data_IF_721085916483
#
_entry.id   IF_721085916483
#
_cell.length_a   1.000
_cell.length_b   1.000
_cell.length_c   1.000
_cell.angle_alpha   90.00
_cell.angle_beta   90.00
_cell.angle_gamma   90.00
#
_symmetry.space_group_name_H-M   'P 1'
#
loop_
_entity.id
_entity.type
_entity.pdbx_description
1 polymer ?
#
# COMPACT_ATOMS: atom_id res chain seq x y z
N UNK A 1 6.67 -16.48 -12.39
CA UNK A 1 6.56 -15.64 -11.26
C UNK A 1 5.11 -16.00 -11.25
N UNK A 2 5.93 -15.41 -9.57
CA UNK A 2 4.36 -16.38 -8.88
C UNK A 2 3.04 -15.53 -8.93
N UNK A 3 1.89 -16.09 -8.60
CA UNK A 3 0.62 -15.80 -8.88
C UNK A 3 -0.18 -15.95 -7.30
N UNK A 4 -1.77 -15.39 -7.44
CA UNK A 4 -2.48 -15.38 -6.32
C UNK A 4 -3.37 -16.68 -6.95
N UNK A 5 -3.53 -17.58 -5.80
CA UNK A 5 -4.94 -18.38 -6.36
C UNK A 5 -6.17 -18.13 -5.69
N UNK A 6 -7.09 -17.54 -6.39
CA UNK A 6 -8.53 -17.82 -5.78
C UNK A 6 -9.46 -18.89 -5.86
N UNK A 7 -9.67 -19.62 -4.64
CA UNK A 7 -10.75 -20.38 -4.28
C UNK A 7 -11.88 -20.08 -3.43
N UNK A 8 -12.95 -19.94 -3.99
CA UNK A 8 -14.15 -19.17 -3.42
C UNK A 8 -15.68 -20.27 -4.27
N UNK A 9 -16.22 -20.24 -3.28
CA UNK A 9 -18.27 -20.50 -3.54
C UNK A 9 -18.73 -19.20 -3.71
N UNK A 10 -18.24 -18.36 -2.67
CA UNK A 10 -19.02 -16.59 -2.95
C UNK A 10 -18.59 -15.91 -4.31
N UNK A 11 -19.91 -16.03 -5.38
CA UNK A 11 -19.60 -15.64 -6.52
C UNK A 11 -19.55 -13.69 -6.36
N UNK A 12 -19.95 -13.27 -5.65
CA UNK A 12 -19.50 -11.65 -5.07
C UNK A 12 -18.03 -11.52 -4.93
N UNK A 13 -17.84 -12.08 -3.90
CA UNK A 13 -16.12 -12.06 -3.50
C UNK A 13 -15.55 -12.55 -4.78
N UNK A 14 -15.71 -13.27 -5.71
CA UNK A 14 -14.64 -13.53 -6.64
C UNK A 14 -14.89 -12.34 -7.22
N UNK A 15 -15.98 -12.06 -7.91
CA UNK A 15 -16.03 -10.57 -8.81
C UNK A 15 -15.37 -9.73 -8.46
N UNK A 16 -15.33 -9.41 -6.91
CA UNK A 16 -14.49 -8.43 -6.46
C UNK A 16 -13.13 -8.16 -6.28
N UNK A 17 -12.87 -9.74 -6.03
CA UNK A 17 -11.59 -9.79 -5.66
C UNK A 17 -10.87 -9.66 -7.09
N UNK A 18 -11.21 -10.06 -8.36
CA UNK A 18 -10.84 -10.21 -9.46
C UNK A 18 -10.64 -8.45 -10.16
N UNK A 19 -11.50 -8.15 -9.82
CA UNK A 19 -11.16 -6.58 -10.01
C UNK A 19 -10.07 -6.05 -9.41
N UNK A 20 -10.35 -6.08 -8.18
CA UNK A 20 -8.68 -5.19 -7.24
C UNK A 20 -7.72 -6.06 -7.60
N UNK A 21 -7.28 -7.68 -8.02
CA UNK A 21 -5.97 -8.10 -7.87
C UNK A 21 -5.70 -7.34 -9.62
N UNK A 22 -6.65 -7.33 -10.61
CA UNK A 22 -6.39 -6.50 -12.00
C UNK A 22 -5.99 -4.96 -11.72
N UNK A 23 -6.74 -4.38 -10.90
CA UNK A 23 -6.74 -3.15 -10.10
C UNK A 23 -5.12 -2.82 -10.02
N UNK A 24 -4.75 -4.21 -9.13
CA UNK A 24 -3.19 -3.69 -8.73
C UNK A 24 -2.38 -4.20 -9.22
N UNK A 25 -2.67 -4.91 -10.43
CA UNK A 25 -1.77 -5.71 -11.82
C UNK A 25 -0.92 -6.97 -11.17
N UNK A 26 -1.44 -7.42 -10.02
CA UNK A 26 -1.30 -8.84 -9.41
C UNK A 26 -1.66 -10.10 -10.36
N UNK A 27 -0.49 -10.66 -10.81
CA UNK A 27 -1.16 -12.13 -11.23
C UNK A 27 -1.61 -12.58 -10.60
N UNK A 28 -3.13 -13.84 -10.99
CA UNK A 28 -3.23 -14.86 -10.03
C UNK A 28 -4.20 -15.84 -11.28
N UNK A 29 -4.65 -16.60 -10.33
CA UNK A 29 -5.64 -18.11 -11.07
C UNK A 29 -6.62 -18.75 -10.08
N UNK A 30 -7.59 -18.57 -10.55
CA UNK A 30 -9.12 -19.46 -10.52
C UNK A 30 -8.55 -21.14 -10.17
N UNK A 31 -8.79 -21.17 -8.97
CA UNK A 31 -8.41 -22.72 -8.37
C UNK A 31 -9.85 -23.57 -8.64
N UNK A 32 -10.04 -24.67 -9.83
CA UNK A 32 -11.00 -25.67 -9.21
C UNK A 32 -11.17 -26.74 -8.56
N UNK A 33 -9.92 -27.43 -7.82
CA UNK A 33 -9.54 -28.11 -6.81
C UNK A 33 -9.03 -27.55 -6.40
N UNK A 34 -9.26 -27.76 -4.69
CA UNK A 34 -8.85 -27.42 -3.42
C UNK A 34 -7.11 -28.37 -3.60
N UNK A 35 -7.51 -29.15 -3.76
CA UNK A 35 -5.76 -30.45 -4.08
C UNK A 35 -5.15 -30.30 -4.72
N UNK A 36 -5.71 -29.43 -6.39
CA UNK A 36 -4.20 -29.52 -7.27
C UNK A 36 -4.20 -27.94 -7.11
N UNK A 37 -3.67 -27.48 -6.68
CA UNK A 37 -2.87 -26.09 -6.24
C UNK A 37 -1.07 -25.73 -6.95
N UNK A 38 -0.95 -25.12 -8.77
CA UNK A 38 -0.31 -25.14 -9.55
C UNK A 38 1.23 -24.82 -7.96
N UNK A 39 2.37 -25.35 -8.35
CA UNK A 39 3.25 -24.67 -7.56
C UNK A 39 3.78 -23.25 -7.27
N UNK A 40 3.25 -22.64 -8.64
CA UNK A 40 3.73 -21.26 -8.49
C UNK A 40 2.83 -20.07 -7.90
N UNK A 41 1.90 -20.80 -7.36
CA UNK A 41 0.70 -20.27 -6.23
C UNK A 41 1.59 -19.89 -4.82
N UNK A 42 1.35 -18.64 -4.67
CA UNK A 42 1.84 -18.39 -3.48
C UNK A 42 1.01 -18.34 -2.03
N UNK A 43 0.17 -17.98 -2.48
CA UNK A 43 -1.12 -18.09 -1.14
C UNK A 43 -2.69 -18.29 -1.69
N UNK A 44 -3.78 -18.54 -1.36
CA UNK A 44 -4.63 -18.85 -2.21
C UNK A 44 -5.73 -17.89 -1.20
N UNK A 45 -6.45 -17.04 -2.04
CA UNK A 45 -7.49 -16.11 -1.10
C UNK A 45 -9.08 -17.10 -1.54
N UNK A 46 -9.65 -17.11 -0.30
CA UNK A 46 -11.01 -17.72 0.11
C UNK A 46 -11.66 -16.43 0.73
N UNK A 47 -13.12 -16.63 0.28
CA UNK A 47 -14.18 -16.02 1.39
C UNK A 47 -14.54 -16.48 2.65
N UNK A 48 -14.61 -16.20 3.66
CA UNK A 48 -15.02 -16.17 5.24
C UNK A 48 -15.98 -17.45 5.28
N UNK A 49 -17.08 -17.64 3.98
CA UNK A 49 -18.22 -18.66 3.74
C UNK A 49 -17.34 -20.17 2.96
N UNK A 50 -16.29 -20.18 2.53
CA UNK A 50 -15.43 -20.97 2.28
C UNK A 50 -14.84 -21.81 3.30
N UNK A 51 -15.67 -23.54 3.44
CA UNK A 51 -14.77 -24.51 4.13
C UNK A 51 -12.93 -24.73 4.16
N UNK A 52 -12.76 -24.89 2.72
CA UNK A 52 -11.74 -25.41 2.64
C UNK A 52 -10.54 -24.50 3.15
N UNK A 53 -9.71 -25.31 3.45
CA UNK A 53 -7.87 -25.00 3.76
C UNK A 53 -6.99 -24.89 3.28
N UNK A 54 -5.99 -24.14 3.13
CA UNK A 54 -4.86 -24.50 2.17
C UNK A 54 -3.38 -23.89 3.23
N UNK A 55 -2.63 -24.62 2.63
CA UNK A 55 -1.43 -24.47 3.58
C UNK A 55 -0.88 -22.84 3.38
N UNK A 56 -1.11 -22.05 2.20
CA UNK A 56 -1.22 -20.44 2.34
C UNK A 56 -2.37 -20.09 2.24
N UNK A 57 -2.66 -19.03 3.80
CA UNK A 57 -4.13 -18.69 2.62
C UNK A 57 -4.94 -17.68 3.43
N UNK A 58 -5.47 -16.71 2.96
CA UNK A 58 -5.78 -15.70 3.14
C UNK A 58 -7.44 -15.65 3.02
N UNK A 59 -7.85 -15.87 4.75
CA UNK A 59 -9.81 -16.09 4.33
C UNK A 59 -9.74 -14.47 5.23
N UNK A 60 -10.95 -13.93 4.44
CA UNK A 60 -10.97 -11.98 4.41
C UNK A 60 -12.48 -12.33 3.47
N UNK A 61 -13.71 -11.42 3.97
CA UNK A 61 -14.68 -11.02 3.75
C UNK A 61 -15.03 -9.97 2.74
N UNK A 62 -13.18 -9.03 3.06
CA UNK A 62 -13.44 -7.83 2.14
C UNK A 62 -12.10 -7.69 1.01
N UNK A 63 -12.35 -7.59 -0.05
CA UNK A 63 -11.57 -7.81 -1.06
C UNK A 63 -10.43 -7.40 -1.19
N UNK A 64 -10.27 -5.82 -1.03
CA UNK A 64 -8.90 -5.12 -0.50
C UNK A 64 -8.24 -5.50 0.26
N UNK A 65 -8.70 -6.20 1.57
CA UNK A 65 -7.93 -6.43 2.96
C UNK A 65 -7.22 -7.76 2.49
N UNK A 66 -7.63 -8.86 1.84
CA UNK A 66 -7.31 -9.56 1.00
C UNK A 66 -6.56 -9.90 0.30
N UNK A 67 -6.32 -8.44 -0.62
CA UNK A 67 -4.90 -8.46 -1.47
C UNK A 67 -4.12 -8.06 -0.72
N UNK A 68 -4.13 -7.31 -0.04
CA UNK A 68 -3.41 -6.52 0.92
C UNK A 68 -2.37 -7.81 1.78
N UNK A 69 -3.40 -8.35 2.28
CA UNK A 69 -2.66 -9.50 3.59
C UNK A 69 -1.63 -10.41 2.58
N UNK A 70 -1.92 -10.93 0.85
CA UNK A 70 -1.72 -11.29 -0.03
C UNK A 70 -0.38 -10.93 -0.68
N UNK A 71 0.18 -9.90 -0.97
CA UNK A 71 1.30 -9.38 -0.63
C UNK A 71 2.39 -9.69 -0.11
N UNK A 72 2.93 -9.96 0.87
CA UNK A 72 4.01 -10.45 1.08
C UNK A 72 4.57 -11.63 0.87
N UNK A 73 3.30 -12.66 0.64
CA UNK A 73 3.42 -14.15 -0.57
C UNK A 73 3.95 -13.75 -1.47
N UNK A 74 3.33 -13.09 -2.58
CA UNK A 74 3.89 -12.91 -3.54
C UNK A 74 5.85 -12.07 -3.65
N UNK A 75 6.33 -11.51 -2.37
CA UNK A 75 7.25 -11.03 -2.20
C UNK A 75 8.55 -12.23 -1.53
N UNK A 76 7.44 -13.28 -1.34
CA UNK A 76 8.24 -14.66 -0.59
C UNK A 76 8.42 -14.34 1.15
N UNK A 77 7.35 -13.76 1.41
CA UNK A 77 7.29 -13.58 2.74
C UNK A 77 6.07 -13.87 3.35
N UNK A 78 5.68 -14.11 4.31
CA UNK A 78 4.84 -14.75 5.34
C UNK A 78 4.08 -13.00 6.37
N UNK A 79 5.16 -11.81 6.17
CA UNK A 79 4.21 -10.94 6.72
C UNK A 79 5.43 -9.96 6.35
N UNK A 80 5.35 -8.17 6.51
CA UNK A 80 6.37 -7.28 6.43
C UNK A 80 7.24 -7.13 7.98
N UNK A 81 8.42 -7.05 7.64
CA UNK A 81 9.09 -6.88 8.74
C UNK A 81 8.51 -5.20 9.90
N UNK A 82 8.43 -4.15 8.81
CA UNK A 82 8.26 -2.65 8.84
C UNK A 82 6.96 -2.51 7.81
N UNK A 83 6.06 -1.78 7.70
CA UNK A 83 5.27 -1.09 6.85
C UNK A 83 5.50 -0.20 7.31
N UNK A 84 5.85 1.39 6.05
CA UNK A 84 6.28 2.71 6.45
C UNK A 84 4.92 3.03 5.54
N UNK A 85 4.33 3.64 6.06
CA UNK A 85 3.31 4.91 5.60
C UNK A 85 3.72 6.43 5.56
N UNK A 86 3.73 6.93 4.48
CA UNK A 86 4.05 8.35 4.03
C UNK A 86 2.63 9.15 3.73
N UNK A 87 2.37 9.83 4.79
CA UNK A 87 1.29 10.80 4.49
C UNK A 87 1.70 12.80 4.33
N UNK A 88 1.63 13.02 2.58
CA UNK A 88 2.00 14.35 2.29
C UNK A 88 0.66 15.41 2.75
N UNK A 89 1.01 16.25 3.76
CA UNK A 89 -0.48 17.16 4.25
C UNK A 89 -0.72 17.90 2.94
N UNK A 90 -2.24 18.37 2.90
CA UNK A 90 -2.57 19.32 2.03
C UNK A 90 -4.82 19.46 1.73
N UNK A 91 -5.02 20.00 0.63
CA UNK A 91 -6.22 19.57 0.60
C UNK A 91 -6.87 18.44 -0.15
N UNK A 92 -6.21 17.96 -0.63
CA UNK A 92 -6.33 16.46 -1.45
C UNK A 92 -4.61 15.81 -0.56
N UNK A 93 -4.58 15.01 0.40
CA UNK A 93 -3.91 14.57 1.34
C UNK A 93 -3.05 13.36 0.51
N UNK A 94 -1.67 13.80 -0.20
CA UNK A 94 -1.14 12.10 -0.41
C UNK A 94 -1.05 11.25 0.96
N UNK A 95 -1.11 10.23 0.35
CA UNK A 95 -1.04 8.02 0.88
C UNK A 95 -0.08 7.62 0.08
N UNK A 96 0.67 7.28 0.87
CA UNK A 96 1.50 6.10 0.48
C UNK A 96 2.17 5.21 1.42
N UNK A 97 2.41 3.78 0.96
CA UNK A 97 2.39 2.66 1.66
C UNK A 97 3.87 1.84 1.25
N UNK A 98 4.77 1.69 2.20
CA UNK A 98 6.34 0.91 1.71
C UNK A 98 5.99 -0.15 2.68
N UNK A 99 6.75 -1.23 2.09
CA UNK A 99 6.83 -2.61 2.34
C UNK A 99 8.10 -2.77 2.74
N UNK A 100 9.08 -2.33 3.73
CA UNK A 100 10.62 -2.43 3.30
C UNK A 100 10.95 -1.48 2.73
N UNK A 101 11.20 -1.60 1.31
CA UNK A 101 12.20 -0.96 0.48
C UNK A 101 11.19 -1.13 -0.72
N UNK A 102 9.99 -1.59 -1.05
CA UNK A 102 9.40 -1.31 -2.10
C UNK A 102 8.07 -0.47 -1.72
N UNK A 103 7.65 0.23 -2.61
CA UNK A 103 6.38 1.08 -2.95
C UNK A 103 5.13 0.11 -3.06
N UNK A 104 4.34 -0.26 -2.30
CA UNK A 104 3.12 -1.22 -2.41
C UNK A 104 2.10 0.21 -3.11
N UNK A 105 1.27 0.90 -2.18
CA UNK A 105 0.58 1.82 -2.77
C UNK A 105 0.78 3.03 -2.99
N UNK A 106 0.74 3.80 -3.74
CA UNK A 106 0.39 5.46 -3.73
C UNK A 106 -0.86 6.34 -3.99
N UNK A 107 -1.26 6.92 -3.64
CA UNK A 107 -2.58 7.37 -4.10
C UNK A 107 -2.85 8.91 -3.17
N UNK A 108 -3.19 9.74 -4.20
CA UNK A 108 -4.22 10.60 -3.47
C UNK A 108 -5.66 10.73 -2.98
N UNK A 109 -6.05 11.19 -1.62
CA UNK A 109 -7.09 11.49 -1.22
C UNK A 109 -7.45 12.81 -1.50
N UNK A 110 -9.33 12.65 -1.94
CA UNK A 110 -10.03 13.36 -1.94
C UNK A 110 -10.30 14.42 -0.83
N UNK A 111 -9.54 14.06 0.45
CA UNK A 111 -10.33 14.78 2.19
C UNK A 111 -9.50 13.90 3.12
N UNK A 112 -9.48 14.98 3.92
CA UNK A 112 -8.51 13.87 5.32
C UNK A 112 -9.37 13.30 5.74
N UNK A 113 -10.92 12.85 5.23
CA UNK A 113 -11.45 12.01 6.31
C UNK A 113 -11.16 10.52 5.58
N UNK A 114 -11.45 10.70 3.53
CA UNK A 114 -10.83 9.78 3.12
C UNK A 114 -9.70 8.88 3.36
N UNK A 115 -8.85 9.91 3.79
CA UNK A 115 -7.48 9.69 4.68
C UNK A 115 -7.80 8.87 5.57
N UNK A 116 -8.34 8.89 6.79
CA UNK A 116 -8.79 8.64 7.88
C UNK A 116 -9.17 7.04 7.29
N UNK A 117 -10.30 6.89 6.48
CA UNK A 117 -10.78 5.60 6.31
C UNK A 117 -9.53 4.76 5.23
N UNK A 118 -9.22 5.06 4.81
CA UNK A 118 -7.59 4.77 3.98
C UNK A 118 -6.99 4.13 4.85
N UNK A 119 -7.09 5.03 5.43
CA UNK A 119 -5.42 5.00 6.89
C UNK A 119 -5.98 3.26 7.76
N UNK A 120 -7.18 3.27 8.15
CA UNK A 120 -7.80 2.49 9.03
C UNK A 120 -7.95 1.02 8.19
N UNK A 121 -8.14 1.25 6.91
CA UNK A 121 -8.32 -0.31 5.75
C UNK A 121 -6.74 -0.71 5.88
N UNK A 122 -5.47 0.04 5.95
CA UNK A 122 -4.11 -0.02 5.44
C UNK A 122 -3.53 -0.59 7.07
N UNK A 123 -4.20 -0.09 8.13
CA UNK A 123 -3.54 -0.80 9.40
C UNK A 123 -4.14 -2.38 10.00
N UNK A 124 -5.37 -2.37 9.44
CA UNK A 124 -6.04 -3.29 9.39
C UNK A 124 -6.18 -4.54 8.44
N UNK A 125 -5.08 -4.23 7.25
CA UNK A 125 -5.47 -5.42 5.57
C UNK A 125 -3.77 -5.78 5.58
N UNK A 126 -2.63 -4.96 6.04
CA UNK A 126 -1.25 -5.68 5.98
C UNK A 126 -0.88 -5.99 7.24
N UNK A 127 0.02 -7.27 7.03
CA UNK A 127 -0.03 -8.36 7.95
C UNK A 127 2.15 -7.78 7.77
N UNK A 128 2.30 -7.35 9.17
CA UNK A 128 3.16 -6.24 9.30
C UNK A 128 3.83 -6.34 11.04
N UNK A 129 4.82 -6.48 11.45
CA UNK A 129 5.34 -6.17 12.97
C UNK A 129 5.56 -5.06 13.64
N UNK A 130 5.86 -3.89 12.31
CA UNK A 130 6.31 -2.47 12.94
C UNK A 130 5.19 -1.72 11.83
N UNK A 131 4.44 -0.66 12.30
CA UNK A 131 4.37 0.28 11.64
C UNK A 131 4.88 1.61 11.77
N UNK A 132 5.39 2.47 10.75
CA UNK A 132 6.16 3.94 11.23
C UNK A 132 4.94 4.77 10.27
N UNK A 133 4.64 5.78 10.68
CA UNK A 133 3.61 7.15 9.86
C UNK A 133 4.79 8.28 9.98
N UNK A 134 4.86 8.69 8.58
CA UNK A 134 5.83 9.99 8.40
C UNK A 134 4.66 10.89 7.80
N UNK A 135 4.50 11.97 8.58
CA UNK A 135 3.68 13.15 8.03
C UNK A 135 4.71 14.00 7.99
N UNK A 136 4.32 15.00 6.50
CA UNK A 136 5.05 16.06 5.80
C UNK A 136 4.97 16.99 6.89
N UNK A 137 6.04 18.43 7.23
CA UNK A 137 6.05 19.15 8.00
C UNK A 137 5.76 20.35 6.77
N UNK A 138 4.91 20.15 5.65
CA UNK A 138 4.43 21.08 4.65
C UNK A 138 2.98 21.42 5.48
N UNK A 139 2.18 22.59 4.52
CA UNK A 139 0.41 23.16 4.69
C UNK A 139 0.17 22.67 6.46
N UNK A 140 0.45 24.06 7.29
CA UNK A 140 0.62 23.84 8.65
C UNK A 140 -0.98 23.27 8.79
N UNK A 141 -2.31 23.87 8.26
CA UNK A 141 -3.60 23.67 8.87
C UNK A 141 -3.93 22.40 8.32
N UNK A 142 -3.81 21.91 7.23
CA UNK A 142 -3.68 20.60 6.94
C UNK A 142 -3.24 19.29 8.26
N UNK A 143 -2.03 19.69 8.25
CA UNK A 143 -1.18 18.69 9.24
C UNK A 143 -1.79 18.74 10.41
N UNK A 144 -2.09 19.97 10.92
CA UNK A 144 -2.34 20.37 12.42
C UNK A 144 -3.88 18.99 12.32
N UNK A 145 -4.21 19.39 11.90
CA UNK A 145 -5.59 18.38 11.26
C UNK A 145 -5.33 16.80 11.04
N UNK A 146 -4.57 16.45 10.33
CA UNK A 146 -4.20 14.87 9.95
C UNK A 146 -3.37 14.38 11.45
N UNK A 147 -2.84 15.08 11.97
CA UNK A 147 -1.73 15.36 13.12
C UNK A 147 -2.65 14.72 14.21
N UNK A 148 -3.87 15.87 14.48
CA UNK A 148 -4.97 15.67 15.59
C UNK A 148 -6.02 14.13 14.96
N UNK A 149 -5.81 13.90 13.79
CA UNK A 149 -6.49 12.66 13.48
C UNK A 149 -5.64 11.26 13.99
N UNK A 150 -4.61 11.58 13.59
CA UNK A 150 -3.82 10.57 14.00
C UNK A 150 -3.60 9.76 15.45
N UNK A 151 -3.72 10.99 16.62
CA UNK A 151 -3.85 10.70 17.80
C UNK A 151 -4.66 10.34 18.35
N UNK A 152 -5.99 10.68 17.87
CA UNK A 152 -7.37 10.09 18.36
C UNK A 152 -7.78 8.50 17.66
N UNK A 153 -7.06 8.03 16.33
CA UNK A 153 -6.87 6.70 15.85
C UNK A 153 -5.51 5.99 17.17
N UNK A 154 -4.73 6.51 17.70
CA UNK A 154 -4.30 6.09 18.67
C UNK A 154 -2.84 5.39 17.60
N UNK A 155 -2.22 6.07 16.61
CA UNK A 155 -1.12 5.97 16.18
C UNK A 155 -0.10 7.00 16.26
N UNK A 156 0.96 6.07 16.59
CA UNK A 156 2.18 7.05 16.44
C UNK A 156 2.86 7.76 15.17
N UNK A 157 3.25 9.08 15.17
CA UNK A 157 3.75 9.53 13.71
C UNK A 157 5.06 10.24 14.02
N UNK A 158 5.63 10.73 13.02
CA UNK A 158 6.78 11.63 12.72
C UNK A 158 6.55 12.78 12.00
N UNK A 159 6.99 14.13 12.53
CA UNK A 159 6.77 15.09 11.53
C UNK A 159 8.20 14.91 11.02
N UNK A 160 8.41 14.45 9.22
CA UNK A 160 9.30 15.20 8.47
C UNK A 160 9.53 15.40 7.59
N UNK A 161 11.09 16.75 7.65
CA UNK A 161 11.35 17.79 6.84
C UNK A 161 11.59 17.28 5.38
N UNK A 162 10.06 17.88 4.61
CA UNK A 162 10.45 17.68 3.02
C UNK A 162 11.51 19.03 2.35
N UNK A 163 11.90 20.32 3.30
CA UNK A 163 12.41 21.14 2.45
C UNK A 163 13.66 20.86 1.61
N UNK A 164 14.36 20.18 2.11
CA UNK A 164 15.75 19.58 0.84
C UNK A 164 15.48 19.10 -0.31
N UNK A 165 13.29 18.76 -0.31
CA UNK A 165 13.41 17.89 -1.86
C UNK A 165 12.39 19.15 -2.65
N UNK A 166 12.31 20.09 -1.96
CA UNK A 166 11.20 21.52 -2.81
C UNK A 166 11.80 21.83 -4.22
N UNK A 167 12.16 21.33 -5.45
CA UNK A 167 12.29 21.56 -6.01
C UNK A 167 10.72 22.53 -6.97
N UNK A 168 10.77 24.00 -6.97
CA UNK A 168 9.25 24.54 -7.71
C UNK A 168 8.88 24.01 -8.57
N UNK A 169 7.75 22.34 -8.48
CA UNK A 169 7.24 21.99 -9.68
C UNK A 169 6.07 22.57 -9.89
N UNK A 170 5.64 22.80 -10.82
CA UNK A 170 4.33 23.91 -11.01
C UNK A 170 2.89 22.82 -11.09
N UNK A 171 3.51 21.82 -10.91
CA UNK A 171 2.18 20.95 -11.11
C UNK A 171 2.51 19.37 -9.62
N UNK A 172 2.36 19.77 -8.25
CA UNK A 172 2.24 18.55 -7.34
C UNK A 172 1.72 17.32 -7.35
N UNK A 173 2.49 16.06 -6.56
CA UNK A 173 1.59 14.86 -7.45
C UNK A 173 1.65 14.34 -6.09
N UNK A 174 0.73 14.73 -5.62
CA UNK A 174 0.73 14.67 -3.56
C UNK A 174 0.92 12.80 -3.38
N UNK A 175 0.63 12.00 -4.10
CA UNK A 175 0.96 10.62 -3.94
C UNK A 175 2.46 10.20 -4.26
N UNK A 176 3.40 10.65 -5.15
CA UNK A 176 4.90 11.13 -5.30
C UNK A 176 5.33 11.66 -4.10
N UNK A 177 4.51 13.07 -3.50
CA UNK A 177 5.19 13.74 -2.54
C UNK A 177 5.20 12.27 -1.28
N UNK A 178 4.07 11.55 -1.36
CA UNK A 178 4.09 11.11 0.36
C UNK A 178 4.48 9.67 -0.01
N UNK A 179 5.38 9.11 -1.08
CA UNK A 179 6.06 8.13 -1.36
C UNK A 179 7.30 8.55 -0.96
N UNK A 180 7.74 9.36 -1.43
CA UNK A 180 9.16 10.36 -0.94
C UNK A 180 9.09 10.36 0.93
N UNK A 181 7.69 11.00 1.43
CA UNK A 181 7.97 10.74 2.87
C UNK A 181 7.84 9.45 3.63
N UNK A 182 7.47 8.44 2.83
CA UNK A 182 7.84 6.44 3.45
C UNK A 182 8.68 6.56 3.37
N UNK A 183 9.83 7.54 2.31
CA UNK A 183 11.11 6.37 2.18
C UNK A 183 12.25 7.21 3.37
N UNK A 184 11.57 7.73 4.35
CA UNK A 184 12.33 8.55 5.33
C UNK A 184 13.00 7.85 6.52
N UNK A 185 13.57 7.29 6.63
CA UNK A 185 14.14 6.30 7.83
C UNK A 185 15.13 7.40 8.83
N UNK A 186 14.59 8.04 10.06
CA UNK A 186 14.98 9.28 10.38
C UNK A 186 14.76 10.91 10.05
N UNK A 187 15.88 11.55 10.18
CA UNK A 187 15.68 12.91 10.19
C UNK A 187 15.80 13.85 9.03
N UNK A 188 16.65 12.58 7.39
CA UNK A 188 16.76 13.14 6.26
C UNK A 188 16.95 12.61 5.12
N UNK A 189 16.38 12.52 3.82
CA UNK A 189 16.41 11.94 2.99
C UNK A 189 16.78 13.40 1.81
N UNK A 190 18.04 12.98 1.06
CA UNK A 190 18.75 13.76 0.21
C UNK A 190 18.09 13.51 -1.55
N UNK A 191 17.02 14.36 -1.68
CA UNK A 191 16.41 14.16 -3.25
C UNK A 191 17.68 13.99 -4.17
N UNK A 192 17.72 13.69 -5.42
CA UNK A 192 18.57 13.94 -6.75
C UNK A 192 17.58 13.77 -7.82
N UNK A 193 17.47 15.44 -8.53
CA UNK A 193 16.63 15.73 -9.69
C UNK A 193 16.68 14.08 -10.52
N UNK A 194 15.72 13.69 -11.31
CA UNK A 194 15.83 13.10 -12.12
C UNK A 194 15.46 13.61 -13.71
N UNK A 195 15.68 14.28 -14.25
CA UNK A 195 15.52 14.96 -15.32
C UNK A 195 15.10 14.06 -16.76
N UNK A 196 13.77 14.62 -17.57
CA UNK A 196 13.81 14.07 -18.56
C UNK A 196 12.88 13.04 -18.29
N UNK A 197 12.30 12.49 -17.46
CA UNK A 197 11.58 11.35 -17.26
C UNK A 197 10.16 12.06 -17.40
N UNK A 198 8.82 11.23 -18.11
CA UNK A 198 7.58 11.24 -18.20
C UNK A 198 6.61 11.52 -16.63
N UNK A 199 6.05 13.06 -15.83
CA UNK A 199 5.50 12.73 -14.77
C UNK A 199 4.84 11.63 -14.20
N UNK A 200 4.12 10.67 -15.36
CA UNK A 200 3.69 9.57 -14.82
C UNK A 200 4.14 8.25 -14.64
N UNK A 201 5.61 8.47 -14.81
CA UNK A 201 6.47 7.31 -15.11
C UNK A 201 7.53 7.71 -14.09
N UNK A 202 7.53 8.99 -13.10
CA UNK A 202 8.42 9.05 -12.04
C UNK A 202 8.60 8.28 -10.99
N UNK A 203 7.09 7.53 -10.68
CA UNK A 203 7.20 6.74 -9.51
C UNK A 203 8.15 5.83 -9.59
N UNK A 204 7.68 4.79 -10.96
CA UNK A 204 8.60 3.80 -11.63
C UNK A 204 9.62 3.59 -11.49
N UNK A 205 10.41 5.07 -11.70
CA UNK A 205 11.85 5.64 -11.89
C UNK A 205 12.49 5.60 -10.77
N UNK A 206 11.94 6.06 -9.86
CA UNK A 206 12.42 6.57 -8.37
C UNK A 206 12.24 5.47 -7.21
N UNK A 207 11.31 4.77 -7.68
CA UNK A 207 11.29 3.28 -6.50
C UNK A 207 11.15 2.36 -7.45
N UNK A 208 11.28 1.46 -6.14
CA UNK A 208 11.18 0.08 -6.21
C UNK A 208 9.61 -0.34 -6.19
N UNK A 209 8.94 -0.45 -7.11
CA UNK A 209 7.34 -0.76 -7.15
C UNK A 209 6.80 -2.35 -6.79
N UNK A 210 6.30 -2.41 -6.44
CA UNK A 210 5.52 -3.84 -6.34
C UNK A 210 5.48 -4.31 -7.68
N UNK A 211 4.86 -4.04 -9.11
CA UNK A 211 4.99 -4.61 -10.15
C UNK A 211 6.80 -4.84 -10.45
N UNK A 212 7.29 -4.21 -10.26
CA UNK A 212 8.78 -4.59 -10.60
C UNK A 212 9.32 -5.76 -9.63
N UNK A 213 8.54 -6.33 -8.31
CA UNK A 213 9.10 -7.01 -7.73
C UNK A 213 8.74 -8.03 -7.46
N UNK A 214 7.68 -8.74 -8.34
CA UNK A 214 7.05 -9.98 -8.26
C UNK A 214 7.29 -10.53 -9.59
#
# INVERSE_FOLDING_TARGET
MRRIGIYTSDFRFYHNIIVELKKWGLPFVSLENPNDIPPDVAVVLTSETDVETFPVQVRDSRPDSAVRKAIPYLLNKTHFKRITVGIDPGPYPGLAVMGESILLEATECPSIQSLRVQLESIVSSYSYREIVINVGNGDLPNRAEITSMLERMGLDFRIVDERKTSVPHKMHDNALSAARIARIDGDSYSFQEIKGVRKRDLIEVEFKTLKKSI
#
